data_IF_849003348509
#
_entry.id   IF_849003348509
#
_cell.length_a   1.000
_cell.length_b   1.000
_cell.length_c   1.000
_cell.angle_alpha   90.00
_cell.angle_beta   90.00
_cell.angle_gamma   90.00
#
_symmetry.space_group_name_H-M   'P 1'
#
loop_
_entity.id
_entity.type
_entity.pdbx_description
1 polymer ?
#
# COMPACT_ATOMS: atom_id res chain seq x y z
N UNK A 1 12.61 -3.82 5.19
CA UNK A 1 11.30 -3.75 5.00
C UNK A 1 10.57 -5.11 6.07
N UNK A 2 11.37 -6.45 6.07
CA UNK A 2 11.41 -7.31 6.91
C UNK A 2 10.44 -6.64 8.22
N UNK A 3 11.15 -5.99 9.31
CA UNK A 3 11.13 -5.90 10.56
C UNK A 3 9.54 -4.88 10.53
N UNK A 4 9.25 -4.10 9.72
CA UNK A 4 7.72 -3.59 10.10
C UNK A 4 6.83 -4.32 9.22
N UNK A 5 7.29 -4.93 8.43
CA UNK A 5 5.95 -5.58 7.49
C UNK A 5 6.13 -6.85 8.76
N UNK A 6 6.74 -7.26 10.00
CA UNK A 6 6.43 -8.09 10.52
C UNK A 6 5.47 -7.79 12.12
N UNK A 7 6.20 -6.22 12.26
CA UNK A 7 5.00 -5.80 13.52
C UNK A 7 3.75 -5.51 12.82
N UNK A 8 3.66 -4.66 11.78
CA UNK A 8 2.62 -4.38 11.05
C UNK A 8 1.92 -5.74 10.22
N UNK A 9 2.05 -6.38 9.91
CA UNK A 9 1.28 -7.88 9.78
C UNK A 9 -0.07 -8.41 10.65
N UNK A 10 0.35 -7.95 11.65
CA UNK A 10 -0.99 -8.30 12.73
C UNK A 10 -2.47 -7.63 12.29
N UNK A 11 -2.31 -6.61 12.07
CA UNK A 11 -2.93 -4.89 12.03
C UNK A 11 -3.13 -4.94 10.90
N UNK A 12 -2.54 -5.22 10.09
CA UNK A 12 -2.41 -4.66 8.11
C UNK A 12 -2.25 -5.72 7.40
N UNK A 13 -2.82 -5.58 6.39
CA UNK A 13 -2.88 -6.64 5.40
C UNK A 13 -2.28 -6.11 4.28
N UNK A 14 -1.14 -6.94 3.62
CA UNK A 14 -0.26 -6.09 2.92
C UNK A 14 -0.17 -6.82 1.72
N UNK A 15 -0.57 -6.36 0.52
CA UNK A 15 -1.42 -7.26 -0.83
C UNK A 15 -0.09 -6.76 -1.53
N UNK A 16 0.42 -8.01 -2.29
CA UNK A 16 2.13 -7.28 -3.31
C UNK A 16 0.77 -7.99 -4.90
N UNK A 17 0.97 -6.75 -5.23
CA UNK A 17 -0.15 -7.29 -7.01
C UNK A 17 1.02 -6.55 -7.89
N UNK A 18 1.50 -8.03 -8.39
CA UNK A 18 1.79 -7.59 -9.78
C UNK A 18 1.25 -7.03 -10.60
N UNK A 19 2.00 -5.83 -11.30
CA UNK A 19 1.54 -5.14 -12.62
C UNK A 19 1.44 -6.24 -13.95
N UNK A 20 2.42 -7.02 -13.72
CA UNK A 20 2.64 -8.04 -15.00
C UNK A 20 1.48 -8.54 -15.26
N UNK A 21 0.90 -9.05 -14.05
CA UNK A 21 -0.17 -10.45 -14.19
C UNK A 21 -1.24 -9.51 -14.98
N UNK A 22 -2.39 -10.67 -15.13
CA UNK A 22 -3.81 -10.13 -15.73
C UNK A 22 -4.60 -8.93 -14.51
N UNK A 23 -4.22 -9.08 -13.45
CA UNK A 23 -5.24 -8.59 -12.44
C UNK A 23 -4.45 -7.44 -12.35
N UNK A 24 -2.75 -7.40 -12.42
CA UNK A 24 -2.39 -6.29 -12.81
C UNK A 24 -2.64 -4.82 -13.81
N UNK A 25 -2.36 -5.68 -14.70
CA UNK A 25 -3.08 -4.88 -16.27
C UNK A 25 -4.42 -4.39 -15.75
N UNK A 26 -5.47 -5.06 -15.25
CA UNK A 26 -6.69 -4.74 -15.58
C UNK A 26 -6.89 -3.37 -14.41
N UNK A 27 -6.36 -3.35 -13.20
CA UNK A 27 -5.97 -2.70 -12.35
C UNK A 27 -5.20 -1.55 -12.55
N UNK A 28 -3.93 -1.65 -13.66
CA UNK A 28 -3.25 -0.70 -13.64
C UNK A 28 -4.09 0.48 -14.29
N UNK A 29 -5.01 0.91 -14.98
CA UNK A 29 -5.90 1.75 -15.62
C UNK A 29 -6.72 2.23 -14.81
N UNK A 30 -6.95 1.92 -13.25
CA UNK A 30 -8.24 1.71 -12.76
C UNK A 30 -7.68 2.73 -11.72
N UNK A 31 -6.76 2.65 -10.74
CA UNK A 31 -5.89 2.67 -9.88
C UNK A 31 -4.92 4.06 -10.51
N UNK A 32 -4.43 3.98 -11.94
CA UNK A 32 -3.80 5.01 -12.22
C UNK A 32 -2.21 4.82 -11.93
N UNK A 33 -1.87 3.56 -12.00
CA UNK A 33 -0.32 3.11 -11.81
C UNK A 33 0.31 3.43 -12.94
N UNK A 34 0.77 4.57 -13.36
CA UNK A 34 2.11 5.30 -13.79
C UNK A 34 3.32 5.03 -13.49
N UNK A 35 3.67 4.23 -12.62
CA UNK A 35 5.01 4.42 -12.29
C UNK A 35 5.38 3.10 -11.26
N UNK A 36 6.27 2.49 -11.27
CA UNK A 36 6.21 1.19 -10.20
C UNK A 36 7.53 1.36 -9.57
N UNK A 37 7.97 1.51 -8.24
CA UNK A 37 7.07 0.93 -7.25
C UNK A 37 5.49 1.99 -7.08
N UNK A 38 4.56 1.62 -6.44
CA UNK A 38 3.28 2.23 -5.82
C UNK A 38 2.56 1.85 -4.82
N UNK A 39 2.77 2.29 -3.86
CA UNK A 39 2.51 1.94 -2.35
C UNK A 39 1.06 2.53 -1.90
N UNK A 40 -0.59 1.79 -2.06
CA UNK A 40 -1.45 2.63 -1.67
C UNK A 40 -1.93 2.03 -0.14
N UNK A 41 -2.30 3.03 0.69
CA UNK A 41 -2.78 2.33 1.55
C UNK A 41 -4.24 2.63 2.03
N UNK A 42 -4.94 1.55 2.36
CA UNK A 42 -6.36 1.51 2.41
C UNK A 42 -6.80 1.33 3.97
N UNK A 43 -7.82 2.13 4.19
CA UNK A 43 -8.58 1.90 5.62
C UNK A 43 -9.25 0.55 5.83
N UNK A 44 -9.66 0.19 6.96
CA UNK A 44 -10.61 -1.36 7.17
C UNK A 44 -11.93 -1.26 6.50
N UNK A 45 -12.33 0.23 6.00
CA UNK A 45 -13.50 0.46 5.14
C UNK A 45 -13.19 0.39 3.43
N UNK A 46 -11.82 0.01 2.89
CA UNK A 46 -11.55 0.17 2.03
C UNK A 46 -11.76 1.52 0.99
N UNK A 47 -11.38 2.43 1.81
CA UNK A 47 -10.69 4.08 1.37
C UNK A 47 -9.78 4.11 1.34
N UNK A 48 -8.73 4.72 -0.03
CA UNK A 48 -7.94 4.96 -0.29
C UNK A 48 -7.14 6.36 0.97
N UNK A 49 -6.24 6.45 1.83
CA UNK A 49 -6.25 7.20 3.00
C UNK A 49 -5.05 7.78 2.34
N UNK A 50 -3.82 7.11 1.40
CA UNK A 50 -2.65 7.61 0.66
C UNK A 50 -2.16 6.79 -0.38
N UNK A 51 -1.63 7.12 -1.04
CA UNK A 51 -0.71 6.87 -1.84
C UNK A 51 0.33 7.47 -2.39
N UNK A 52 2.05 6.92 -2.36
CA UNK A 52 3.24 7.00 -2.25
C UNK A 52 3.68 6.67 -3.57
N UNK A 53 4.58 7.39 -4.51
CA UNK A 53 4.85 6.12 -5.70
C UNK A 53 6.84 6.89 -5.96
N UNK A 54 7.39 5.53 -6.68
CA UNK A 54 8.83 5.40 -6.22
C UNK A 54 9.31 4.94 -4.66
N UNK A 55 8.77 5.75 -3.62
CA UNK A 55 10.20 5.46 -2.32
C UNK A 55 8.43 4.87 -1.15
N UNK A 56 9.24 3.98 -0.51
CA UNK A 56 8.47 3.57 0.80
C UNK A 56 9.12 4.31 1.82
N UNK A 57 8.30 4.93 2.46
CA UNK A 57 8.72 5.85 3.89
C UNK A 57 7.76 4.76 4.98
N UNK A 58 8.40 4.09 5.73
CA UNK A 58 7.85 2.77 6.50
C UNK A 58 7.32 3.74 8.31
N UNK A 59 8.10 5.21 8.05
CA UNK A 59 7.57 6.13 9.40
C UNK A 59 5.92 6.63 9.04
N UNK A 60 6.13 6.81 7.46
CA UNK A 60 4.20 7.11 7.35
C UNK A 60 3.16 6.31 7.37
N UNK A 61 3.73 5.42 7.39
CA UNK A 61 2.48 3.28 8.01
C UNK A 61 2.61 3.67 9.44
N UNK A 62 3.41 3.92 9.98
CA UNK A 62 3.40 3.70 11.58
C UNK A 62 2.57 4.91 12.35
N UNK A 63 2.58 6.32 11.43
CA UNK A 63 2.01 7.17 11.80
C UNK A 63 0.60 7.07 11.48
N UNK A 64 0.39 6.57 10.34
CA UNK A 64 -1.24 6.33 9.68
C UNK A 64 -1.44 5.20 11.01
N UNK A 65 -0.80 4.58 11.88
CA UNK A 65 -1.28 2.90 12.30
C UNK A 65 -1.29 3.67 13.73
N UNK A 66 -0.66 4.84 13.98
CA UNK A 66 -0.37 5.24 15.38
C UNK A 66 -1.73 6.84 15.23
N UNK A 67 -1.50 7.46 14.29
CA UNK A 67 -2.92 8.50 14.01
C UNK A 67 -4.36 7.99 14.20
N UNK A 68 -4.63 6.81 13.98
CA UNK A 68 -5.96 6.32 13.86
C UNK A 68 -7.02 6.48 15.45
N UNK A 69 -7.16 7.89 16.08
CA UNK A 69 -8.12 7.69 16.80
C UNK A 69 -9.42 8.54 16.51
#
# INVERSE_FOLDING_TARGET
MDELEEEVAHDLHVIRLNIQEEVGMELAPLYGFEFTPTFIYFDAQGNELWRMVGDFDPQRVRDTLAGGE
#
